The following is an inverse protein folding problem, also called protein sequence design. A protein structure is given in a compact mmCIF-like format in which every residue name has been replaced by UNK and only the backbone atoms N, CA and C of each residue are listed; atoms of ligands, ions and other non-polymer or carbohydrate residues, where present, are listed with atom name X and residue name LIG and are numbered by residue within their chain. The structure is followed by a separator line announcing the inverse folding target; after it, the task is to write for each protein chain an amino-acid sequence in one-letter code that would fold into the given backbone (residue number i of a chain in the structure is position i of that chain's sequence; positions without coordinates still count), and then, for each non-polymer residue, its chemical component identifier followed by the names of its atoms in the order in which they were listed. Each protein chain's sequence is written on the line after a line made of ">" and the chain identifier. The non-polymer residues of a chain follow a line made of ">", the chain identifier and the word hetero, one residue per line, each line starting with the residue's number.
data_IF_657701848692
#
_entry.id   IF_657701848692
#
_cell.length_a   1.000
_cell.length_b   1.000
_cell.length_c   1.000
_cell.angle_alpha   90.00
_cell.angle_beta   90.00
_cell.angle_gamma   90.00
#
_symmetry.space_group_name_H-M   'P 1'
#
loop_
_entity.id
_entity.type
_entity.pdbx_description
1 polymer ?
#
# COMPACT_ATOMS: atom_id res chain seq x y z
N UNK A 1 13.13 -52.60 16.15
CA UNK A 1 12.74 -51.75 14.80
C UNK A 1 11.42 -51.15 14.49
N UNK A 2 10.75 -52.29 15.57
CA UNK A 2 9.06 -51.14 14.91
C UNK A 2 9.04 -50.37 16.44
N UNK A 3 9.92 -50.16 17.76
CA UNK A 3 9.30 -48.87 18.20
C UNK A 3 10.10 -47.44 17.67
N UNK A 4 11.44 -47.76 16.91
CA UNK A 4 11.79 -46.46 16.08
C UNK A 4 10.65 -45.83 15.37
N UNK A 5 10.07 -46.95 14.60
CA UNK A 5 9.14 -46.60 13.38
C UNK A 5 8.00 -45.62 13.96
N UNK A 6 7.43 -45.94 15.37
CA UNK A 6 6.62 -45.49 15.83
C UNK A 6 7.13 -44.38 16.40
N UNK A 7 8.09 -44.20 16.77
CA UNK A 7 9.22 -42.91 17.44
C UNK A 7 8.83 -41.58 16.05
N UNK A 8 9.38 -41.79 15.18
CA UNK A 8 9.31 -41.39 13.59
C UNK A 8 7.80 -40.96 13.17
N UNK A 9 7.04 -42.01 13.47
CA UNK A 9 5.45 -41.71 12.90
C UNK A 9 5.14 -40.33 13.84
N UNK A 10 5.00 -40.01 15.51
CA UNK A 10 4.64 -39.98 16.65
C UNK A 10 5.29 -37.81 16.03
N UNK A 11 6.46 -38.13 15.73
CA UNK A 11 7.01 -36.87 15.41
C UNK A 11 6.37 -35.77 14.34
N UNK A 12 6.07 -36.80 12.97
CA UNK A 12 5.32 -36.31 11.93
C UNK A 12 4.14 -35.72 12.65
N UNK A 13 3.38 -36.19 13.25
CA UNK A 13 1.92 -35.93 13.90
C UNK A 13 1.86 -34.38 14.81
N UNK A 14 3.04 -34.77 16.12
CA UNK A 14 3.10 -33.27 16.34
C UNK A 14 3.32 -32.36 15.06
N UNK A 15 4.16 -32.13 14.21
CA UNK A 15 5.03 -31.19 13.27
C UNK A 15 3.62 -30.90 12.62
N UNK A 16 2.83 -31.99 12.34
CA UNK A 16 1.74 -31.77 11.61
C UNK A 16 0.24 -31.07 12.47
N UNK A 17 0.06 -31.75 13.39
CA UNK A 17 -0.33 -30.60 14.18
C UNK A 17 -0.48 -29.31 15.14
N UNK A 18 1.11 -29.26 14.38
CA UNK A 18 1.36 -27.77 14.94
C UNK A 18 1.15 -26.90 13.99
N UNK A 19 1.58 -27.46 12.24
CA UNK A 19 1.37 -26.40 11.71
C UNK A 19 -0.18 -26.45 11.05
N UNK A 20 -0.80 -27.21 11.68
CA UNK A 20 -2.21 -27.27 11.29
C UNK A 20 -2.96 -25.68 12.31
N UNK A 21 -2.47 -25.59 13.47
CA UNK A 21 -3.01 -25.00 14.46
C UNK A 21 -2.73 -23.28 14.13
N UNK A 22 -1.58 -22.92 13.25
CA UNK A 22 -0.92 -21.81 13.03
C UNK A 22 -1.99 -21.49 11.90
N UNK A 23 -2.66 -21.64 11.11
CA UNK A 23 -4.16 -21.45 9.97
C UNK A 23 -4.99 -21.03 10.47
N UNK A 24 -5.70 -20.91 12.05
CA UNK A 24 -6.59 -21.29 12.49
C UNK A 24 -6.41 -19.58 13.29
N UNK A 25 -6.03 -18.59 13.04
CA UNK A 25 -6.70 -17.18 13.57
C UNK A 25 -7.88 -17.17 12.92
N UNK A 26 -8.76 -17.37 14.57
CA UNK A 26 -10.11 -16.92 14.40
C UNK A 26 -10.22 -15.17 14.91
N UNK A 27 -9.91 -14.82 13.42
CA UNK A 27 -9.98 -12.81 13.16
C UNK A 27 -11.65 -13.02 13.68
N UNK A 28 -11.96 -12.53 14.80
CA UNK A 28 -13.07 -11.59 15.26
C UNK A 28 -13.31 -10.62 14.31
N UNK A 29 -14.20 -10.94 13.33
CA UNK A 29 -14.89 -9.56 12.38
C UNK A 29 -14.90 -8.76 13.05
N UNK A 30 -13.75 -7.65 12.96
CA UNK A 30 -13.88 -6.20 13.06
C UNK A 30 -14.91 -5.10 12.26
N UNK A 31 -15.59 -4.93 12.51
CA UNK A 31 -17.16 -4.03 12.17
C UNK A 31 -15.87 -2.81 11.61
N UNK A 32 -15.92 -2.79 10.34
CA UNK A 32 -15.72 -1.47 9.55
C UNK A 32 -16.31 -0.42 9.31
N UNK A 33 -16.31 0.72 9.85
CA UNK A 33 -17.29 1.91 9.99
C UNK A 33 -16.78 2.64 8.74
N UNK A 34 -17.24 3.00 7.82
CA UNK A 34 -17.31 3.96 6.95
C UNK A 34 -16.72 5.44 7.64
N UNK A 35 -15.80 6.32 6.23
CA UNK A 35 -16.13 7.71 6.91
C UNK A 35 -17.45 8.41 6.91
N UNK A 36 -17.53 9.66 7.39
CA UNK A 36 -18.78 10.16 7.10
C UNK A 36 -19.21 11.05 5.78
N UNK A 37 -18.20 11.23 4.78
CA UNK A 37 -18.37 11.42 3.79
C UNK A 37 -17.53 11.33 2.67
N UNK A 38 -16.84 11.62 1.58
CA UNK A 38 -16.06 11.28 0.57
C UNK A 38 -14.68 10.79 0.79
N UNK A 39 -14.27 12.45 1.75
CA UNK A 39 -12.81 12.43 2.19
C UNK A 39 -12.33 12.04 3.00
N UNK A 40 -13.18 11.10 4.14
CA UNK A 40 -13.13 10.18 5.07
C UNK A 40 -12.64 9.19 5.01
N UNK A 41 -11.58 8.58 5.64
CA UNK A 41 -11.08 7.33 5.70
C UNK A 41 -11.83 6.41 6.10
N UNK A 42 -12.41 5.07 5.72
CA UNK A 42 -12.99 4.23 6.74
C UNK A 42 -11.95 3.88 7.92
N UNK A 43 -12.82 3.30 9.03
CA UNK A 43 -12.02 2.89 10.33
C UNK A 43 -10.71 2.24 10.57
N UNK A 44 -11.05 1.58 9.68
CA UNK A 44 -9.38 0.52 9.08
C UNK A 44 -8.28 0.91 8.36
N UNK A 45 -8.74 1.73 7.67
CA UNK A 45 -7.52 2.44 6.64
C UNK A 45 -6.38 3.07 6.98
N UNK A 46 -4.97 2.31 6.63
CA UNK A 46 -3.82 3.27 6.47
C UNK A 46 -3.96 4.38 5.86
N UNK A 47 -4.01 5.78 6.97
CA UNK A 47 -4.05 7.13 5.98
C UNK A 47 -2.88 7.49 5.37
N UNK A 48 -2.77 7.25 4.39
CA UNK A 48 -1.22 7.76 3.25
C UNK A 48 -1.02 8.88 3.25
N UNK A 49 -1.97 10.16 3.09
CA UNK A 49 -2.51 11.35 3.22
C UNK A 49 -3.41 11.97 3.77
N UNK A 50 -3.48 12.98 4.56
CA UNK A 50 -4.51 13.97 5.66
C UNK A 50 -4.56 14.99 5.22
N UNK A 51 -3.96 15.48 3.90
CA UNK A 51 -3.49 16.81 3.78
C UNK A 51 -2.25 17.73 4.31
N UNK A 52 -1.86 17.15 5.20
CA UNK A 52 -0.79 17.77 6.06
C UNK A 52 0.88 17.81 5.51
N UNK A 53 0.87 16.30 5.41
CA UNK A 53 2.32 16.04 5.41
C UNK A 53 3.16 14.90 4.71
N UNK A 54 3.82 14.53 3.77
CA UNK A 54 4.58 13.15 3.65
C UNK A 54 4.99 11.65 4.39
N UNK A 55 4.48 11.83 5.38
CA UNK A 55 4.97 11.42 6.49
C UNK A 55 5.18 9.80 6.44
N UNK A 56 4.01 9.41 5.47
CA UNK A 56 4.11 8.08 5.15
C UNK A 56 4.39 7.91 3.99
N UNK A 57 5.15 8.41 3.23
CA UNK A 57 5.92 8.31 1.63
C UNK A 57 7.15 8.81 1.93
N UNK A 58 8.38 7.93 1.12
CA UNK A 58 9.52 7.93 1.16
C UNK A 58 9.73 8.29 -0.67
N UNK A 59 10.84 8.69 -0.77
CA UNK A 59 11.73 8.19 -1.85
C UNK A 59 12.23 7.02 -2.53
N UNK A 60 12.04 6.65 -3.31
CA UNK A 60 12.52 4.94 -3.76
C UNK A 60 13.69 4.91 -3.45
N UNK A 61 14.62 5.84 -3.85
CA UNK A 61 16.34 6.03 -3.44
C UNK A 61 16.77 5.14 -1.92
N UNK A 62 15.94 5.26 -1.24
CA UNK A 62 16.12 4.76 0.18
C UNK A 62 16.37 5.75 1.40
N UNK A 63 16.37 5.60 2.39
CA UNK A 63 15.60 6.00 3.99
C UNK A 63 16.34 7.34 4.09
N UNK A 64 17.43 8.01 3.54
CA UNK A 64 18.04 8.66 3.71
C UNK A 64 17.71 10.37 2.28
N UNK A 65 16.36 9.74 1.76
CA UNK A 65 15.86 10.57 0.79
C UNK A 65 14.43 10.95 1.09
N UNK A 66 14.36 12.16 0.86
CA UNK A 66 12.56 12.27 1.62
C UNK A 66 11.97 12.74 0.10
N UNK A 67 10.72 12.36 0.46
CA UNK A 67 9.88 12.56 -0.57
C UNK A 67 9.66 13.64 -0.95
N UNK A 68 9.43 14.32 -2.26
CA UNK A 68 10.10 15.98 -2.35
C UNK A 68 8.51 16.36 -2.85
N UNK A 69 7.87 15.44 -3.55
CA UNK A 69 6.61 16.50 -3.43
C UNK A 69 5.84 17.51 -2.79
N UNK A 70 5.67 18.47 -3.42
CA UNK A 70 5.47 19.72 -2.42
C UNK A 70 3.88 19.57 -2.19
N UNK A 71 3.59 19.50 -0.64
CA UNK A 71 2.31 19.67 0.13
C UNK A 71 1.74 21.19 0.00
N UNK A 72 0.84 21.25 -0.33
CA UNK A 72 -0.03 22.70 -0.03
C UNK A 72 -1.40 23.03 -0.16
N UNK A 73 -2.11 23.61 0.88
CA UNK A 73 -3.74 23.60 0.57
C UNK A 73 -4.05 21.88 0.43
N UNK A 74 -3.69 21.39 1.56
CA UNK A 74 -4.69 19.74 1.72
C UNK A 74 -4.41 18.72 0.03
N UNK A 75 -3.56 18.97 -0.70
CA UNK A 75 -2.93 18.46 -1.19
C UNK A 75 -1.45 18.47 -1.76
N UNK A 76 -0.64 17.22 -2.50
CA UNK A 76 0.41 17.55 -2.78
C UNK A 76 0.62 17.06 -4.54
N UNK A 77 1.57 17.89 -5.08
CA UNK A 77 2.04 18.09 -6.83
C UNK A 77 3.28 17.37 -6.83
N UNK A 78 3.03 16.10 -7.81
CA UNK A 78 4.75 15.74 -8.66
C UNK A 78 5.12 16.71 -9.07
N UNK A 79 6.25 16.90 -8.94
CA UNK A 79 6.75 17.86 -9.40
C UNK A 79 7.60 17.70 -10.88
N UNK A 80 7.80 18.33 -12.03
CA UNK A 80 8.38 17.77 -13.55
C UNK A 80 9.50 17.26 -12.98
N UNK A 81 10.09 15.98 -13.60
CA UNK A 81 11.27 15.44 -13.42
C UNK A 81 12.13 15.19 -11.76
N UNK A 82 11.48 14.98 -10.57
CA UNK A 82 11.79 14.91 -9.75
C UNK A 82 11.61 12.94 -9.45
N UNK A 83 10.97 12.47 -10.24
CA UNK A 83 10.48 10.74 -10.43
C UNK A 83 9.03 10.58 -9.17
N UNK A 84 9.21 9.50 -9.15
CA UNK A 84 7.83 9.19 -8.38
C UNK A 84 8.25 9.30 -6.85
N UNK A 85 7.26 8.91 -5.80
CA UNK A 85 7.72 8.64 -4.18
C UNK A 85 6.56 7.28 -4.26
N UNK A 86 7.28 6.68 -2.99
CA UNK A 86 6.63 5.32 -2.61
C UNK A 86 6.18 5.57 -0.99
N UNK A 87 5.22 4.73 -0.87
CA UNK A 87 4.77 4.29 0.65
C UNK A 87 6.01 3.13 1.65
N UNK A 88 6.13 4.19 2.71
CA UNK A 88 7.17 3.72 3.48
C UNK A 88 7.24 1.95 3.76
N UNK A 89 5.61 1.41 3.73
CA UNK A 89 5.08 0.42 3.79
C UNK A 89 4.74 -0.27 2.74
N UNK A 90 4.94 -1.34 2.41
CA UNK A 90 4.90 -2.43 1.74
C UNK A 90 3.47 -2.98 2.20
N UNK A 91 2.75 -3.21 1.04
CA UNK A 91 1.25 -3.68 0.71
C UNK A 91 0.95 -5.19 0.16
N UNK A 92 0.27 -6.30 1.12
CA UNK A 92 0.05 -7.07 -0.31
C UNK A 92 -1.48 -6.66 -0.34
N UNK A 93 -3.18 -7.72 -0.38
CA UNK A 93 -3.61 -7.28 -0.39
C UNK A 93 -4.48 -6.09 -0.21
N UNK A 94 -4.98 -5.19 -0.71
CA UNK A 94 -5.48 -4.44 -0.41
C UNK A 94 -6.27 -3.52 -0.76
N UNK A 95 -7.47 -2.47 -0.10
CA UNK A 95 -8.30 -1.80 -1.01
C UNK A 95 -7.03 -0.42 -1.13
N UNK A 96 -7.73 0.68 -2.09
CA UNK A 96 -6.47 1.54 -2.37
C UNK A 96 -7.84 2.51 -3.04
N UNK A 97 -7.76 4.05 -2.23
CA UNK A 97 -8.15 4.79 -2.56
C UNK A 97 -7.54 6.15 -3.15
N UNK A 98 -7.54 6.70 -4.23
CA UNK A 98 -6.37 7.89 -4.22
C UNK A 98 -7.53 8.59 -5.92
N UNK A 99 -7.09 9.95 -5.04
CA UNK A 99 -8.18 11.63 -5.33
C UNK A 99 -6.92 11.96 -6.60
N UNK A 100 -7.02 12.46 -7.34
CA UNK A 100 -5.75 12.97 -8.24
C UNK A 100 -6.61 14.23 -9.58
N UNK A 101 -5.50 14.59 -10.06
CA UNK A 101 -6.28 16.00 -10.80
C UNK A 101 -5.04 16.50 -11.47
N UNK A 102 -5.33 16.68 -13.11
CA UNK A 102 -4.28 17.50 -14.02
C UNK A 102 -4.06 18.66 -13.80
N UNK A 103 -2.88 19.41 -14.14
CA UNK A 103 -2.52 20.73 -14.02
C UNK A 103 -3.88 21.50 -15.19
N UNK A 104 -4.16 22.46 -14.77
CA UNK A 104 -4.78 24.01 -15.35
C UNK A 104 -4.07 25.36 -15.73
N UNK A 105 -3.28 25.58 -16.64
CA UNK A 105 -3.97 24.63 -18.14
C UNK A 105 -3.24 23.63 -18.34
N UNK A 106 -3.63 23.00 -19.05
CA UNK A 106 -2.68 21.51 -19.58
C UNK A 106 -1.84 22.01 -20.40
N UNK A 107 -0.53 21.23 -20.43
CA UNK A 107 0.73 21.47 -21.14
C UNK A 107 0.83 19.64 -22.07
N UNK A 108 1.46 20.48 -23.15
CA UNK A 108 2.01 18.75 -23.63
C UNK A 108 0.83 18.08 -24.44
N UNK A 109 0.72 17.11 -25.05
CA UNK A 109 0.18 16.27 -25.96
C UNK A 109 0.43 14.76 -25.58
N UNK A 110 -0.94 13.80 -26.01
CA UNK A 110 -0.44 11.95 -25.35
C UNK A 110 0.09 11.97 -24.23
N UNK A 111 0.78 11.33 -24.46
CA UNK A 111 1.32 10.65 -23.10
C UNK A 111 2.10 11.63 -22.48
N UNK A 112 2.65 12.79 -22.76
CA UNK A 112 3.38 13.86 -22.26
C UNK A 112 2.23 14.98 -21.78
N UNK A 113 0.83 14.80 -21.65
CA UNK A 113 -0.60 15.66 -21.23
C UNK A 113 -0.57 15.13 -19.89
N UNK A 114 -0.31 15.55 -18.42
CA UNK A 114 -0.48 15.03 -17.27
C UNK A 114 -0.05 13.79 -17.08
N UNK A 115 1.05 13.34 -17.51
CA UNK A 115 0.79 11.70 -17.10
C UNK A 115 1.42 11.47 -15.93
N UNK A 116 0.84 10.49 -14.92
CA UNK A 116 1.62 9.77 -14.03
C UNK A 116 0.96 8.42 -14.11
N UNK A 117 0.82 7.49 -12.93
CA UNK A 117 0.45 6.36 -12.37
C UNK A 117 0.81 6.02 -10.95
N UNK A 118 -0.01 4.95 -10.68
CA UNK A 118 -0.13 4.57 -9.62
C UNK A 118 0.20 2.79 -9.72
N UNK A 119 1.63 2.44 -9.29
CA UNK A 119 2.32 1.51 -9.28
C UNK A 119 1.58 0.47 -8.16
N UNK A 120 1.09 -0.40 -7.82
CA UNK A 120 0.95 -1.54 -7.22
C UNK A 120 1.88 -2.54 -7.08
N UNK A 121 2.37 -2.53 -5.76
CA UNK A 121 3.71 -2.99 -5.27
C UNK A 121 4.94 -2.90 -6.20
N UNK A 122 4.79 -1.36 -7.04
CA UNK A 122 6.49 -0.64 -7.56
C UNK A 122 6.31 -1.85 -8.92
N UNK A 123 5.19 -2.47 -9.39
CA UNK A 123 5.34 -3.38 -10.45
C UNK A 123 4.05 -3.11 -11.28
N UNK A 124 2.66 -2.98 -11.19
CA UNK A 124 2.04 -2.80 -12.01
C UNK A 124 1.34 -1.55 -11.80
N UNK A 125 1.30 -0.70 -13.04
CA UNK A 125 0.29 0.51 -13.11
C UNK A 125 -0.67 0.54 -13.55
N UNK A 126 -1.49 1.31 -12.87
CA UNK A 126 -2.65 1.97 -12.86
C UNK A 126 -2.59 3.21 -13.42
N UNK A 127 -2.87 3.67 -14.75
CA UNK A 127 -2.55 4.73 -15.38
C UNK A 127 -3.72 5.97 -15.12
N UNK A 128 -2.63 6.94 -14.75
CA UNK A 128 -3.39 8.30 -14.71
C UNK A 128 -2.79 9.90 -16.01
N UNK A 129 -3.81 9.74 -16.76
CA UNK A 129 -3.46 10.79 -17.92
C UNK A 129 -5.08 11.49 -18.06
N UNK A 130 -4.35 12.77 -18.73
CA UNK A 130 -5.27 14.36 -19.17
C UNK A 130 -6.02 13.29 -20.43
#
# INVERSE_FOLDING_TARGET
>A
MKDLFLLFLLQWFIHAALYSQTERRSSSITEVTPGKGYTEPPSDAVVLFDGKNLNEWESPKGNNYLATWKVSEGFFTAPSGFGFIQTKRSFGDCQLHVEWRTPSPYKGNGQNRGNSGVLLQGLYEVQILD
#
